data_IF_977123732900
#
_entry.id   IF_977123732900
#
_cell.length_a   1.000
_cell.length_b   1.000
_cell.length_c   1.000
_cell.angle_alpha   90.00
_cell.angle_beta   90.00
_cell.angle_gamma   90.00
#
_symmetry.space_group_name_H-M   'P 1'
#
loop_
_entity.id
_entity.type
_entity.pdbx_description
1 polymer ?
#
# COMPACT_ATOMS: atom_id res chain seq x y z
N UNK A 1 20.69 10.45 6.07
CA UNK A 1 19.63 9.88 5.27
C UNK A 1 19.11 9.23 5.90
N UNK A 2 19.54 8.12 6.97
CA UNK A 2 17.71 7.87 7.86
C UNK A 2 17.25 9.20 8.67
N UNK A 3 18.31 9.77 9.29
CA UNK A 3 17.94 10.93 10.30
C UNK A 3 16.67 11.52 9.66
N UNK A 4 16.87 12.24 8.06
CA UNK A 4 16.08 12.97 7.44
C UNK A 4 14.41 12.18 7.28
N UNK A 5 14.54 10.53 7.27
CA UNK A 5 13.31 9.62 6.92
C UNK A 5 12.51 9.82 8.37
N UNK A 6 13.13 9.68 9.77
CA UNK A 6 12.87 10.09 11.22
C UNK A 6 12.29 10.93 11.54
N UNK A 7 12.69 12.29 10.92
CA UNK A 7 12.23 13.83 10.93
C UNK A 7 11.05 13.49 10.24
N UNK A 8 10.93 12.92 8.51
CA UNK A 8 9.71 13.22 7.77
C UNK A 8 8.54 12.79 8.38
N UNK A 9 8.64 11.69 9.62
CA UNK A 9 7.78 10.70 9.96
C UNK A 9 7.29 11.54 10.93
N UNK A 10 8.30 11.87 12.13
CA UNK A 10 8.34 13.24 13.20
C UNK A 10 7.28 13.94 12.23
N UNK A 11 7.33 14.25 11.71
CA UNK A 11 6.37 15.62 10.86
C UNK A 11 5.22 15.03 10.42
N UNK A 12 5.02 13.94 9.45
CA UNK A 12 3.81 13.48 9.48
C UNK A 12 2.72 12.66 10.84
N UNK A 13 3.60 12.55 11.66
CA UNK A 13 2.66 12.22 13.13
C UNK A 13 2.33 13.31 13.83
N UNK A 14 3.02 14.47 13.56
CA UNK A 14 2.47 15.92 14.13
C UNK A 14 1.99 16.92 13.38
N UNK A 15 1.20 16.76 12.04
CA UNK A 15 0.61 17.19 11.56
C UNK A 15 -0.54 16.74 10.90
N UNK A 16 -0.04 15.41 9.40
CA UNK A 16 -1.05 14.89 9.24
C UNK A 16 -1.80 13.96 9.66
N UNK A 17 -1.24 13.48 10.49
CA UNK A 17 -1.57 12.45 11.36
C UNK A 17 -2.88 13.17 12.55
N UNK A 18 -2.13 14.17 13.11
CA UNK A 18 -3.48 15.07 13.62
C UNK A 18 -4.48 15.86 12.99
N UNK A 19 -4.33 16.38 12.10
CA UNK A 19 -5.06 16.93 10.73
C UNK A 19 -5.95 15.85 9.94
N UNK A 20 -5.88 15.10 10.39
CA UNK A 20 -6.78 13.73 10.26
C UNK A 20 -7.14 12.33 11.08
N UNK A 21 -7.11 12.76 12.52
CA UNK A 21 -7.57 11.42 12.90
C UNK A 21 -8.43 10.44 13.31
N UNK A 22 -9.41 11.32 12.50
CA UNK A 22 -10.48 10.16 12.47
C UNK A 22 -10.62 9.60 11.32
N UNK A 23 -10.11 10.04 10.29
CA UNK A 23 -9.64 8.94 8.87
C UNK A 23 -8.58 8.43 9.59
N UNK A 24 -7.47 8.02 10.14
CA UNK A 24 -6.44 7.42 10.90
C UNK A 24 -7.23 6.26 11.54
N UNK A 25 -8.44 6.74 11.82
CA UNK A 25 -8.36 5.71 13.34
C UNK A 25 -9.47 4.72 12.26
N UNK A 26 -10.14 5.31 11.70
CA UNK A 26 -10.97 4.14 10.60
C UNK A 26 -10.49 3.52 9.46
N UNK A 27 -8.96 3.69 9.42
CA UNK A 27 -8.65 3.09 8.69
C UNK A 27 -8.08 1.92 9.50
N UNK A 28 -7.94 2.18 10.48
CA UNK A 28 -7.07 1.48 11.39
C UNK A 28 -8.10 0.18 12.24
N UNK A 29 -9.27 0.54 12.05
CA UNK A 29 -9.74 -0.76 12.54
C UNK A 29 -10.05 -2.01 11.75
N UNK A 30 -9.86 -1.69 10.52
CA UNK A 30 -9.78 -2.54 9.68
C UNK A 30 -9.80 -2.23 8.09
N UNK A 31 -8.91 -3.25 7.19
CA UNK A 31 -8.93 -2.43 5.95
C UNK A 31 -10.14 -3.33 4.73
N UNK A 32 -9.75 -2.27 4.10
CA UNK A 32 -11.17 -2.19 3.01
C UNK A 32 -10.99 -1.73 1.90
N UNK A 33 -9.08 -2.67 1.36
CA UNK A 33 -9.06 -1.84 -0.17
C UNK A 33 -10.07 -2.40 -1.02
N UNK A 34 -9.59 -1.24 -2.66
CA UNK A 34 -10.39 -1.34 -3.45
C UNK A 34 -9.77 -2.08 -4.92
N UNK A 35 -8.63 -1.85 -4.90
CA UNK A 35 -7.54 -2.43 -5.62
C UNK A 35 -6.52 -3.09 -5.23
N UNK A 36 -6.13 -4.42 -5.77
CA UNK A 36 -4.57 -4.89 -5.52
C UNK A 36 -3.63 -4.60 -6.70
N UNK A 37 -2.28 -3.55 -6.14
CA UNK A 37 -1.66 -3.19 -7.11
C UNK A 37 -0.17 -4.23 -6.43
N UNK A 38 0.05 -4.40 -8.10
CA UNK A 38 1.45 -5.12 -8.25
C UNK A 38 2.51 -4.78 -8.77
N UNK A 39 3.27 -3.80 -8.06
CA UNK A 39 4.08 -2.84 -8.82
C UNK A 39 5.91 -3.21 -8.60
N UNK A 40 6.53 -2.35 -9.18
CA UNK A 40 7.88 -2.51 -8.81
C UNK A 40 8.17 -1.96 -7.82
N UNK A 41 9.76 -2.89 -7.18
CA UNK A 41 10.62 -2.28 -6.05
C UNK A 41 10.96 -0.62 -6.52
N UNK A 42 11.45 -0.37 -8.02
CA UNK A 42 12.14 0.35 -8.17
C UNK A 42 11.57 1.84 -7.48
N UNK A 43 12.91 2.71 -6.52
CA UNK A 43 12.46 3.32 -6.37
C UNK A 43 11.39 5.04 -6.32
N UNK A 44 11.52 5.02 -7.62
CA UNK A 44 11.01 6.14 -8.57
C UNK A 44 9.39 5.90 -8.53
N UNK A 45 9.24 4.16 -8.41
CA UNK A 45 7.60 4.43 -8.24
C UNK A 45 6.85 4.15 -6.89
N UNK A 46 5.78 5.03 -6.71
CA UNK A 46 5.20 5.44 -5.82
C UNK A 46 3.49 5.69 -6.09
N UNK A 47 3.12 4.01 -6.28
CA UNK A 47 1.51 3.91 -6.23
C UNK A 47 0.69 4.94 -6.07
N UNK A 48 0.69 5.49 -4.42
CA UNK A 48 0.00 6.39 -3.84
C UNK A 48 0.01 7.67 -4.17
N UNK A 49 1.03 8.18 -4.85
CA UNK A 49 1.47 9.37 -5.38
C UNK A 49 1.52 9.75 -6.80
N UNK A 50 1.55 8.61 -7.69
CA UNK A 50 1.36 8.57 -9.06
C UNK A 50 -0.09 8.21 -9.32
N UNK A 51 -1.11 8.00 -8.24
CA UNK A 51 -2.57 7.86 -8.14
C UNK A 51 -3.46 8.94 -7.65
N UNK A 52 -2.69 9.42 -6.64
CA UNK A 52 -3.27 10.53 -5.78
C UNK A 52 -4.13 9.97 -4.89
N UNK A 53 -3.98 8.61 -4.66
CA UNK A 53 -4.44 7.68 -3.84
C UNK A 53 -4.35 7.78 -1.91
N UNK A 54 -5.35 7.54 -1.18
CA UNK A 54 -5.14 7.72 0.35
C UNK A 54 -4.78 6.36 1.04
N UNK A 55 -4.00 6.68 2.20
CA UNK A 55 -3.54 5.32 2.52
C UNK A 55 -4.75 4.61 2.85
N UNK A 56 -5.02 3.09 2.68
CA UNK A 56 -5.96 2.03 2.58
C UNK A 56 -7.09 2.08 1.20
N UNK A 57 -6.29 2.72 0.60
CA UNK A 57 -7.04 2.46 -1.23
C UNK A 57 -6.79 0.94 -1.45
N UNK A 58 -5.36 0.77 -2.03
CA UNK A 58 -4.44 0.09 -2.13
C UNK A 58 -4.03 -1.31 -1.93
N UNK A 59 -4.04 -2.63 -1.74
CA UNK A 59 -3.86 -3.44 -1.16
C UNK A 59 -1.95 -3.47 -1.83
N UNK A 60 -1.09 -3.37 -1.74
CA UNK A 60 0.16 -3.24 -2.52
C UNK A 60 0.95 -4.44 -2.33
N UNK A 61 1.58 -5.09 -3.29
CA UNK A 61 2.85 -5.66 -3.79
C UNK A 61 3.50 -5.19 -4.42
N UNK A 62 4.83 -5.36 -3.83
CA UNK A 62 6.05 -4.89 -4.55
C UNK A 62 7.30 -5.66 -5.07
N UNK A 63 7.90 -6.15 -6.12
CA UNK A 63 9.10 -6.85 -6.21
C UNK A 63 9.94 -6.14 -7.22
N UNK A 64 10.99 -6.82 -7.48
CA UNK A 64 12.18 -6.49 -8.82
C UNK A 64 11.19 -6.60 -9.99
N UNK A 65 11.07 -5.47 -10.64
CA UNK A 65 10.45 -5.81 -11.92
C UNK A 65 8.83 -6.17 -11.68
N UNK A 66 8.48 -5.88 -11.11
CA UNK A 66 6.48 -6.05 -11.05
C UNK A 66 6.35 -8.03 -11.62
N UNK A 67 7.00 -8.43 -11.13
CA UNK A 67 6.41 -10.25 -11.65
C UNK A 67 5.91 -10.62 -10.97
N UNK A 68 5.01 -11.36 -11.96
CA UNK A 68 4.16 -12.62 -11.26
C UNK A 68 4.07 -13.65 -11.76
N UNK A 69 4.56 -14.24 -10.59
CA UNK A 69 5.09 -16.08 -11.32
C UNK A 69 4.47 -16.56 -10.13
N UNK A 70 4.12 -17.94 -11.06
CA UNK A 70 3.54 -19.00 -10.82
C UNK A 70 3.69 -19.64 -10.22
N UNK A 71 5.11 -19.99 -9.30
CA UNK A 71 5.86 -20.50 -8.28
C UNK A 71 6.10 -19.82 -7.20
N UNK A 72 5.48 -18.21 -7.36
CA UNK A 72 6.39 -17.45 -5.53
C UNK A 72 5.10 -17.30 -5.03
N UNK A 73 5.63 -17.60 -3.77
CA UNK A 73 4.71 -18.03 -2.50
C UNK A 73 4.10 -16.70 -1.89
N UNK A 74 5.05 -15.30 -2.55
CA UNK A 74 4.56 -14.12 -1.69
C UNK A 74 3.41 -13.82 -3.23
N UNK A 75 3.63 -13.71 -4.05
CA UNK A 75 2.68 -13.79 -5.25
C UNK A 75 1.18 -14.32 -4.78
N UNK A 76 1.29 -15.80 -4.55
CA UNK A 76 0.24 -16.72 -4.30
C UNK A 76 -0.47 -16.34 -3.07
N UNK A 77 0.51 -15.69 -2.02
CA UNK A 77 -0.40 -15.26 -0.71
C UNK A 77 -1.02 -13.92 -0.85
N UNK A 78 -0.53 -12.83 -1.85
CA UNK A 78 -0.80 -11.40 -2.11
C UNK A 78 -2.22 -11.65 -2.87
N UNK A 79 -2.41 -12.36 -3.67
CA UNK A 79 -3.57 -12.97 -4.73
C UNK A 79 -4.71 -13.54 -4.30
N UNK A 80 -4.27 -14.46 -2.95
CA UNK A 80 -5.45 -15.15 -2.11
C UNK A 80 -5.94 -14.48 -1.41
N UNK A 81 -5.04 -14.04 -0.71
CA UNK A 81 -5.65 -12.84 0.41
C UNK A 81 -6.39 -11.66 -0.15
N UNK A 82 -6.00 -10.46 -1.19
CA UNK A 82 -6.90 -9.72 -1.68
C UNK A 82 -7.83 -10.21 -2.70
N UNK A 83 -8.21 -11.15 -3.15
CA UNK A 83 -9.26 -11.80 -3.95
C UNK A 83 -10.09 -12.82 -3.06
N UNK A 84 -9.33 -13.16 -2.05
CA UNK A 84 -10.81 -14.62 -1.39
C UNK A 84 -11.12 -13.42 -0.25
N UNK A 85 -9.85 -13.30 0.50
CA UNK A 85 -10.60 -12.58 1.83
C UNK A 85 -10.82 -10.86 1.79
N UNK A 86 -9.94 -10.28 1.53
CA UNK A 86 -10.43 -8.69 0.89
C UNK A 86 -11.28 -8.28 0.19
N UNK A 87 -11.84 -9.31 -0.71
CA UNK A 87 -13.05 -9.29 -1.88
C UNK A 87 -12.55 -8.21 -3.29
N UNK A 88 -11.14 -7.97 -3.40
CA UNK A 88 -10.93 -7.25 -4.06
C UNK A 88 -11.24 -7.40 -5.74
N UNK A 89 -11.51 -6.29 -6.08
CA UNK A 89 -12.34 -7.11 -7.89
C UNK A 89 -11.27 -6.40 -9.10
N UNK A 90 -10.76 -5.32 -8.70
CA UNK A 90 -9.26 -4.62 -9.71
C UNK A 90 -8.07 -4.93 -9.13
N UNK A 91 -7.34 -5.36 -10.10
CA UNK A 91 -5.91 -5.30 -9.81
C UNK A 91 -5.16 -5.09 -10.79
N UNK A 92 -4.23 -4.35 -10.52
CA UNK A 92 -3.09 -3.35 -11.28
C UNK A 92 -1.80 -4.13 -11.24
N UNK A 93 -1.25 -4.23 -12.34
CA UNK A 93 0.46 -4.73 -12.70
C UNK A 93 0.92 -3.98 -13.58
#
# INVERSE_FOLDING_TARGET
>A
MIDQLLQGNGAFVAEEFKAHEDYYQAIAARQTPTVLWIGCSDSRVSEHQMTGSKPGTMFVHRNVANIVAFNDVNISAILEYGVVHLKIEDIIV
#
